data_IF_119102405303
#
_entry.id   IF_119102405303
#
_cell.length_a   1.000
_cell.length_b   1.000
_cell.length_c   1.000
_cell.angle_alpha   90.00
_cell.angle_beta   90.00
_cell.angle_gamma   90.00
#
_symmetry.space_group_name_H-M   'P 1'
#
loop_
_entity.id
_entity.type
_entity.pdbx_description
1 polymer ?
#
# COMPACT_ATOMS: atom_id res chain seq x y z
N UNK A 1 8.73 -8.54 -4.80
CA UNK A 1 9.18 -9.34 -5.72
C UNK A 1 9.49 -10.69 -5.69
N UNK A 2 9.41 -11.08 -4.48
CA UNK A 2 10.11 -12.53 -4.07
C UNK A 2 9.77 -13.72 -4.61
N UNK A 3 8.35 -13.54 -4.55
CA UNK A 3 7.35 -14.91 -4.79
C UNK A 3 7.10 -14.75 -6.40
N UNK A 4 7.58 -14.31 -7.32
CA UNK A 4 7.54 -14.00 -8.70
C UNK A 4 7.94 -15.37 -9.28
N UNK A 5 8.46 -15.78 -9.40
CA UNK A 5 9.01 -17.29 -10.08
C UNK A 5 8.19 -18.54 -9.64
N UNK A 6 7.37 -18.26 -8.22
CA UNK A 6 6.37 -19.61 -7.72
C UNK A 6 5.41 -18.69 -8.56
N UNK A 7 4.97 -17.47 -8.65
CA UNK A 7 3.42 -17.37 -9.27
C UNK A 7 3.66 -17.62 -10.30
N UNK A 8 4.74 -17.82 -11.08
CA UNK A 8 4.51 -17.91 -12.69
C UNK A 8 4.20 -19.23 -13.04
N UNK A 9 5.00 -20.07 -12.29
CA UNK A 9 4.83 -21.88 -12.22
C UNK A 9 3.51 -22.39 -12.05
N UNK A 10 2.46 -21.20 -11.87
CA UNK A 10 1.35 -21.94 -10.56
C UNK A 10 -0.11 -21.13 -11.30
N UNK A 11 0.07 -19.41 -11.67
CA UNK A 11 -0.79 -18.68 -12.09
C UNK A 11 -0.65 -18.77 -13.12
N UNK A 12 -1.37 -18.43 -14.46
CA UNK A 12 -1.11 -17.69 -16.16
C UNK A 12 -1.20 -16.36 -15.68
N UNK A 13 0.23 -15.56 -16.37
CA UNK A 13 1.07 -14.67 -15.91
C UNK A 13 0.83 -13.82 -17.77
N UNK A 14 -0.10 -12.87 -18.16
CA UNK A 14 0.22 -12.24 -19.11
C UNK A 14 1.32 -11.07 -19.55
N UNK A 15 1.02 -10.05 -18.33
CA UNK A 15 1.76 -8.98 -18.52
C UNK A 15 2.35 -8.44 -17.00
N UNK A 16 3.58 -8.71 -16.52
CA UNK A 16 4.12 -7.50 -15.53
C UNK A 16 4.22 -5.97 -15.74
N UNK A 17 3.60 -5.42 -14.97
CA UNK A 17 3.78 -4.15 -14.45
C UNK A 17 5.31 -3.45 -13.64
N UNK A 18 6.18 -2.92 -14.09
CA UNK A 18 6.98 -2.25 -12.75
C UNK A 18 7.40 -1.16 -13.09
N UNK A 19 8.48 -0.32 -12.06
CA UNK A 19 8.79 1.08 -11.97
C UNK A 19 10.11 0.92 -12.86
N UNK A 20 11.03 -0.14 -12.66
CA UNK A 20 11.87 -0.21 -14.14
C UNK A 20 13.13 -1.44 -13.13
N UNK A 21 14.09 -0.65 -13.50
CA UNK A 21 15.47 -1.08 -13.11
C UNK A 21 15.70 -1.36 -11.56
N UNK A 22 15.76 -2.13 -10.49
CA UNK A 22 16.87 -2.20 -9.30
C UNK A 22 17.62 -1.27 -9.48
N UNK A 23 17.29 -0.50 -8.28
CA UNK A 23 18.64 0.70 -7.99
C UNK A 23 19.36 0.51 -6.74
N UNK A 24 19.17 -0.38 -6.11
CA UNK A 24 19.85 -0.84 -4.80
C UNK A 24 20.66 -2.35 -4.89
N UNK A 25 21.67 -1.76 -5.85
CA UNK A 25 22.31 -2.75 -6.52
C UNK A 25 23.82 -3.80 -5.76
N UNK A 26 23.74 -3.03 -4.41
CA UNK A 26 24.62 -3.74 -3.11
C UNK A 26 24.17 -4.79 -2.26
N UNK A 27 23.00 -4.39 -2.07
CA UNK A 27 21.79 -5.67 -1.45
C UNK A 27 22.27 -6.84 -1.78
N UNK A 28 22.60 -7.89 -0.94
CA UNK A 28 22.35 -9.24 -1.73
C UNK A 28 21.40 -9.55 -1.68
N UNK A 29 20.37 -9.52 -0.89
CA UNK A 29 18.89 -10.24 -1.11
C UNK A 29 18.22 -9.66 -1.74
N UNK A 30 18.24 -8.23 -2.25
CA UNK A 30 17.35 -7.55 -2.86
C UNK A 30 17.71 -7.65 -4.57
N UNK A 31 19.02 -7.77 -4.19
CA UNK A 31 20.07 -7.98 -5.95
C UNK A 31 19.12 -9.40 -6.63
N UNK A 32 19.54 -10.50 -5.69
CA UNK A 32 18.97 -11.53 -5.81
C UNK A 32 17.64 -11.76 -6.35
N UNK A 33 16.42 -11.21 -5.28
CA UNK A 33 15.34 -11.12 -5.73
C UNK A 33 15.24 -10.13 -7.61
N UNK A 34 15.63 -9.49 -7.72
CA UNK A 34 15.87 -8.71 -8.82
C UNK A 34 15.74 -9.61 -9.95
N UNK A 35 17.24 -10.44 -9.48
CA UNK A 35 17.61 -11.24 -10.72
C UNK A 35 16.72 -12.61 -10.92
N UNK A 36 16.14 -12.85 -9.94
CA UNK A 36 15.19 -14.04 -10.08
C UNK A 36 13.88 -13.46 -10.98
N UNK A 37 13.27 -12.08 -10.97
CA UNK A 37 12.32 -11.70 -11.36
C UNK A 37 13.01 -11.01 -13.08
N UNK A 38 14.16 -10.64 -13.14
CA UNK A 38 14.96 -10.45 -14.59
C UNK A 38 15.21 -12.02 -15.54
N UNK A 39 15.13 -12.92 -14.72
CA UNK A 39 15.62 -14.32 -15.47
C UNK A 39 13.67 -14.92 -15.86
N UNK A 40 12.62 -14.95 -14.88
CA UNK A 40 11.51 -14.74 -15.37
C UNK A 40 11.28 -13.68 -16.44
N UNK A 41 11.50 -12.54 -16.84
CA UNK A 41 11.17 -11.50 -17.85
C UNK A 41 12.12 -12.37 -19.02
N UNK A 42 13.02 -12.75 -18.75
CA UNK A 42 14.32 -13.17 -19.74
C UNK A 42 13.87 -14.54 -20.74
N UNK A 43 13.11 -15.21 -19.85
CA UNK A 43 12.07 -15.85 -20.73
C UNK A 43 11.33 -15.82 -21.93
N UNK A 44 10.80 -14.06 -22.47
CA UNK A 44 10.65 -13.94 -23.20
C UNK A 44 8.49 -14.34 -23.50
N UNK A 45 8.56 -15.30 -22.51
CA UNK A 45 7.21 -15.54 -22.34
C UNK A 45 6.26 -14.75 -22.12
N UNK A 46 6.88 -13.50 -21.43
CA UNK A 46 5.80 -12.54 -20.67
C UNK A 46 5.76 -10.93 -21.24
N UNK A 47 5.01 -10.15 -21.42
CA UNK A 47 4.95 -8.97 -21.99
C UNK A 47 5.66 -7.97 -20.43
N UNK A 48 6.04 -6.63 -20.59
CA UNK A 48 6.62 -5.70 -19.42
C UNK A 48 6.09 -4.59 -19.64
N UNK A 49 5.33 -3.90 -19.31
CA UNK A 49 5.18 -2.01 -19.42
C UNK A 49 5.88 -2.04 -17.81
N UNK A 50 6.33 -0.70 -18.24
CA UNK A 50 7.26 -0.29 -17.23
C UNK A 50 6.67 0.82 -17.13
N UNK A 51 6.25 1.74 -16.15
CA UNK A 51 5.21 2.56 -15.73
C UNK A 51 5.50 3.97 -14.98
N UNK A 52 4.92 5.40 -15.14
CA UNK A 52 5.58 6.59 -14.87
C UNK A 52 4.49 6.76 -14.44
N UNK A 53 4.92 8.03 -13.28
CA UNK A 53 3.36 8.88 -12.61
C UNK A 53 2.71 9.65 -13.73
N UNK A 54 1.64 9.57 -14.03
CA UNK A 54 0.79 9.71 -14.59
C UNK A 54 0.07 9.01 -15.68
N UNK A 55 0.83 7.66 -15.45
CA UNK A 55 0.35 6.81 -16.87
C UNK A 55 -0.97 6.30 -15.60
N UNK A 56 -2.09 5.97 -16.96
CA UNK A 56 -3.26 4.61 -16.22
C UNK A 56 -3.09 3.51 -16.88
N UNK A 57 -3.03 2.34 -15.96
CA UNK A 57 -2.97 0.52 -16.23
C UNK A 57 -4.47 0.40 -16.96
N UNK A 58 -3.50 -0.40 -17.47
CA UNK A 58 -4.73 -0.65 -18.99
C UNK A 58 -5.96 -1.99 -18.27
N UNK A 59 -6.36 -1.58 -17.03
CA UNK A 59 -7.12 -2.44 -16.49
C UNK A 59 -8.65 -1.96 -16.75
N UNK A 60 -9.52 -3.07 -17.46
CA UNK A 60 -11.15 -2.41 -17.70
C UNK A 60 -12.02 -2.81 -16.61
N UNK A 61 -12.76 -1.73 -16.49
CA UNK A 61 -13.88 -1.46 -15.70
C UNK A 61 -13.72 -0.47 -14.43
N UNK A 62 -12.14 -0.49 -14.14
CA UNK A 62 -12.11 0.57 -13.19
C UNK A 62 -10.34 1.43 -13.74
N UNK A 63 -10.37 2.61 -13.09
CA UNK A 63 -9.15 3.70 -13.58
C UNK A 63 -8.74 3.22 -12.20
N UNK A 64 -6.91 2.67 -12.93
CA UNK A 64 -5.60 3.05 -11.70
C UNK A 64 -5.13 3.39 -12.35
N UNK A 65 -4.60 4.72 -11.77
CA UNK A 65 -3.21 5.99 -12.15
C UNK A 65 -1.89 5.53 -11.12
N UNK A 66 -1.15 5.72 -12.12
CA UNK A 66 0.09 5.55 -11.26
C UNK A 66 0.42 7.01 -10.70
N UNK A 67 -0.09 7.49 -9.44
CA UNK A 67 0.76 8.27 -8.78
C UNK A 67 2.47 8.45 -8.21
N UNK A 68 3.20 7.33 -7.93
CA UNK A 68 4.52 7.68 -8.08
C UNK A 68 5.57 6.25 -8.92
N UNK A 69 6.49 6.18 -9.28
CA UNK A 69 7.44 4.89 -9.64
C UNK A 69 8.54 5.99 -10.16
N UNK A 70 9.74 4.78 -9.50
CA UNK A 70 10.84 4.93 -9.91
C UNK A 70 11.88 6.24 -9.40
N UNK A 71 11.40 6.81 -8.30
CA UNK A 71 10.94 7.85 -7.32
C UNK A 71 11.01 9.34 -7.57
N UNK A 72 10.07 8.94 -8.97
CA UNK A 72 9.45 9.93 -9.48
C UNK A 72 7.25 10.33 -8.86
N UNK A 73 7.02 10.86 -8.84
CA UNK A 73 5.94 11.18 -8.30
C UNK A 73 4.69 12.04 -9.98
N UNK A 74 3.64 12.17 -8.79
CA UNK A 74 3.02 13.41 -10.01
C UNK A 74 3.16 14.53 -9.54
N UNK A 75 3.09 15.03 -10.74
CA UNK A 75 3.21 16.38 -10.89
C UNK A 75 2.25 17.44 -10.11
N UNK A 76 0.98 17.02 -10.43
CA UNK A 76 -0.30 17.58 -10.39
C UNK A 76 -1.31 16.74 -9.64
N UNK A 77 -1.56 17.96 -8.58
CA UNK A 77 -2.96 17.15 -8.12
C UNK A 77 -3.83 16.12 -9.35
N UNK A 78 -4.44 14.96 -8.25
CA UNK A 78 -5.79 14.35 -9.28
C UNK A 78 -6.97 15.24 -9.48
N UNK A 79 -7.66 15.10 -9.79
CA UNK A 79 -8.82 15.93 -10.31
C UNK A 79 -9.95 15.43 -8.71
N UNK A 80 -10.44 16.62 -8.40
CA UNK A 80 -10.92 17.11 -6.85
C UNK A 80 -9.83 16.84 -5.88
N UNK A 81 -8.76 16.84 -6.29
CA UNK A 81 -7.33 16.73 -5.13
C UNK A 81 -6.95 18.12 -5.15
N UNK A 82 -5.82 18.78 -4.12
CA UNK A 82 -5.30 20.00 -4.60
C UNK A 82 -5.33 20.92 -3.21
N UNK A 83 -6.37 20.24 -2.60
CA UNK A 83 -6.69 21.05 -1.43
C UNK A 83 -5.12 21.14 -0.18
N UNK A 84 -4.87 22.40 0.65
CA UNK A 84 -4.06 22.30 1.58
C UNK A 84 -4.09 21.42 2.39
N UNK A 85 -3.45 20.72 3.11
CA UNK A 85 -3.34 19.67 3.90
C UNK A 85 -2.51 20.23 5.09
N UNK A 86 -3.37 20.20 6.25
CA UNK A 86 -3.24 20.79 7.40
C UNK A 86 -1.74 19.45 8.26
N UNK A 87 -2.19 18.03 7.51
CA UNK A 87 -1.09 17.28 8.03
C UNK A 87 0.46 17.56 7.66
N UNK A 88 0.75 18.30 7.05
CA UNK A 88 1.88 18.68 6.92
C UNK A 88 2.64 19.56 8.10
N UNK A 89 1.73 20.37 9.13
CA UNK A 89 2.29 20.51 10.35
C UNK A 89 3.12 19.85 11.01
N UNK A 90 2.07 18.69 10.94
CA UNK A 90 2.19 17.42 11.94
C UNK A 90 3.07 16.35 11.77
N UNK A 91 3.87 16.68 10.12
CA UNK A 91 4.81 15.50 9.85
C UNK A 91 6.49 16.29 10.15
N UNK A 92 7.12 15.64 10.61
CA UNK A 92 8.46 15.95 10.80
C UNK A 92 9.52 16.37 9.67
N UNK A 93 10.32 16.89 8.75
CA UNK A 93 11.17 16.41 7.82
C UNK A 93 12.15 14.98 7.98
N UNK A 94 12.18 14.70 7.40
CA UNK A 94 13.20 13.06 7.62
C UNK A 94 13.92 13.24 6.47
N UNK A 95 15.17 12.53 7.05
CA UNK A 95 16.45 12.15 5.57
C UNK A 95 15.56 11.63 4.66
N UNK A 96 15.81 11.90 3.32
CA UNK A 96 15.10 10.81 2.33
C UNK A 96 16.21 9.67 1.86
N UNK A 97 14.93 8.30 2.14
CA UNK A 97 15.45 6.71 2.22
C UNK A 97 16.48 6.87 0.76
N UNK A 98 17.48 5.84 1.26
CA UNK A 98 18.66 5.58 0.32
C UNK A 98 18.53 3.93 -0.65
N UNK A 99 17.72 3.42 0.08
CA UNK A 99 17.47 1.80 -0.27
C UNK A 99 16.06 2.05 -1.60
N UNK A 100 15.33 0.90 -2.20
CA UNK A 100 14.48 0.94 -3.64
C UNK A 100 13.29 1.20 -2.78
N UNK A 101 13.12 1.39 -1.28
CA UNK A 101 11.69 1.57 -1.02
C UNK A 101 11.44 2.83 -1.42
N UNK A 102 11.82 4.19 -2.15
CA UNK A 102 11.41 5.20 -2.10
C UNK A 102 11.00 5.59 -3.93
N UNK A 103 10.87 3.81 -4.34
CA UNK A 103 10.87 3.90 -5.98
C UNK A 103 9.90 3.21 -6.19
N UNK A 104 8.94 2.62 -5.12
CA UNK A 104 8.07 2.01 -4.94
C UNK A 104 6.85 2.78 -6.02
N UNK A 105 6.30 1.39 -6.49
CA UNK A 105 5.14 2.35 -7.93
C UNK A 105 3.67 2.32 -7.22
N UNK A 106 3.43 3.32 -7.20
CA UNK A 106 2.50 3.47 -6.14
C UNK A 106 0.84 3.68 -7.06
N UNK A 107 0.07 3.08 -6.52
CA UNK A 107 -1.16 3.06 -7.59
C UNK A 107 -2.64 4.07 -7.13
N UNK A 108 -3.48 4.65 -7.41
CA UNK A 108 -4.57 4.91 -7.02
C UNK A 108 -5.68 4.66 -8.01
N UNK A 109 -6.62 3.43 -7.35
CA UNK A 109 -7.44 2.95 -8.37
C UNK A 109 -9.00 3.48 -7.97
N UNK A 110 -9.66 3.89 -9.41
CA UNK A 110 -11.23 4.23 -8.62
C UNK A 110 -12.09 3.79 -9.38
N UNK A 111 -12.56 2.83 -8.37
CA UNK A 111 -13.57 1.89 -9.17
C UNK A 111 -14.82 2.28 -8.80
N UNK A 112 -15.87 2.64 -9.64
CA UNK A 112 -17.13 3.46 -9.52
C UNK A 112 -16.79 4.54 -8.85
N UNK A 113 -17.70 5.00 -7.32
CA UNK A 113 -17.78 6.12 -6.43
C UNK A 113 -15.99 5.49 -5.33
N UNK A 114 -15.84 4.37 -5.16
CA UNK A 114 -14.60 3.72 -4.64
C UNK A 114 -12.83 4.18 -4.98
N UNK A 115 -12.55 4.86 -3.61
CA UNK A 115 -11.17 4.85 -3.93
C UNK A 115 -9.99 4.35 -3.25
N UNK A 116 -9.52 3.27 -3.93
CA UNK A 116 -8.44 2.79 -2.70
C UNK A 116 -6.64 3.42 -2.92
N UNK A 117 -6.06 3.03 -2.11
CA UNK A 117 -4.71 3.81 -2.56
C UNK A 117 -3.49 2.54 -2.08
N UNK A 118 -3.08 2.56 -2.89
CA UNK A 118 -1.61 1.39 -2.53
C UNK A 118 -0.18 2.02 -3.15
N UNK A 119 0.61 2.50 -2.24
CA UNK A 119 1.98 2.78 -2.34
C UNK A 119 3.64 1.85 -2.68
N UNK A 120 3.06 0.72 -2.10
CA UNK A 120 3.94 0.05 -1.54
C UNK A 120 4.81 0.45 -0.75
N UNK A 121 6.17 0.25 -1.00
CA UNK A 121 7.01 0.08 0.22
C UNK A 121 7.43 2.09 0.46
N UNK A 122 6.29 2.68 -0.11
CA UNK A 122 6.70 4.26 -0.50
C UNK A 122 6.87 4.94 1.12
N UNK A 123 8.58 5.64 0.73
CA UNK A 123 9.17 6.14 2.19
C UNK A 123 7.93 7.70 2.75
N UNK A 124 8.08 8.20 3.57
CA UNK A 124 8.06 9.25 4.90
C UNK A 124 8.14 10.73 3.80
N UNK A 125 9.56 10.60 3.20
CA UNK A 125 10.30 11.93 2.31
C UNK A 125 9.50 11.64 0.72
N UNK A 126 8.82 10.92 0.38
CA UNK A 126 8.01 10.76 -0.90
C UNK A 126 6.64 11.00 -0.64
N UNK A 127 5.58 10.79 0.96
CA UNK A 127 4.41 10.46 1.29
C UNK A 127 4.80 12.26 1.34
N UNK A 128 5.70 12.74 2.14
CA UNK A 128 5.56 14.46 1.90
C UNK A 128 5.76 14.92 0.77
N UNK A 129 6.51 14.70 -0.50
CA UNK A 129 6.54 15.27 -1.29
C UNK A 129 5.12 15.12 -2.08
N UNK A 130 4.37 14.28 -2.02
CA UNK A 130 3.33 14.05 -2.79
C UNK A 130 2.37 14.83 -2.04
N UNK A 131 1.92 15.19 -0.48
CA UNK A 131 1.34 15.81 0.39
C UNK A 131 1.43 16.92 0.51
N UNK A 132 2.42 17.34 0.30
CA UNK A 132 2.87 18.86 1.24
C UNK A 132 3.01 20.08 -0.11
N UNK A 133 3.07 21.72 -0.08
CA UNK A 133 2.25 21.61 1.17
C UNK A 133 0.90 21.43 0.52
N UNK A 134 0.41 20.99 -0.72
CA UNK A 134 -1.26 20.41 -0.94
C UNK A 134 -1.24 19.00 -1.09
N UNK A 135 -2.25 18.52 -0.76
CA UNK A 135 -2.47 17.05 -0.81
C UNK A 135 -3.14 16.67 -2.26
N UNK A 136 -2.21 16.12 -2.77
CA UNK A 136 -2.13 15.79 -4.28
C UNK A 136 -2.86 14.83 -4.99
N UNK A 137 -3.54 13.59 -3.88
CA UNK A 137 -4.06 12.36 -3.99
C UNK A 137 -5.25 12.86 -3.82
N UNK A 138 -5.74 13.58 -2.81
CA UNK A 138 -7.47 13.27 -2.37
C UNK A 138 -7.75 12.88 -1.40
N UNK A 139 -9.12 12.21 -0.97
CA UNK A 139 -9.13 11.90 -0.14
C UNK A 139 -9.73 10.31 -0.66
N UNK A 140 -9.70 9.26 0.29
CA UNK A 140 -9.59 7.95 -0.15
C UNK A 140 -10.44 6.42 0.92
N UNK A 141 -10.61 6.02 0.01
CA UNK A 141 -11.74 5.27 1.16
C UNK A 141 -11.16 4.04 1.56
N UNK A 142 -10.39 3.21 0.95
CA UNK A 142 -9.64 2.49 1.71
C UNK A 142 -7.87 2.36 1.15
N UNK A 143 -6.95 2.44 2.38
CA UNK A 143 -5.57 2.67 2.10
C UNK A 143 -5.05 1.24 2.89
N UNK A 144 -4.29 0.66 1.45
CA UNK A 144 -3.16 -0.51 1.93
C UNK A 144 -1.69 0.29 2.11
N UNK A 145 -1.89 0.36 4.15
CA UNK A 145 -0.60 0.56 4.55
C UNK A 145 0.67 0.47 3.99
N UNK A 146 1.24 1.32 3.63
CA UNK A 146 2.44 1.80 2.95
C UNK A 146 3.72 1.10 4.30
N UNK A 147 4.38 0.76 3.15
CA UNK A 147 5.60 -0.24 4.01
C UNK A 147 5.19 -1.08 5.24
N UNK A 148 4.14 -1.46 4.93
CA UNK A 148 3.36 -2.87 6.35
C UNK A 148 3.09 -2.02 7.54
N UNK A 149 3.10 -0.34 7.68
CA UNK A 149 3.58 0.01 8.79
C UNK A 149 4.39 0.05 9.41
N UNK A 150 5.71 0.00 8.53
CA UNK A 150 6.89 0.60 9.50
C UNK A 150 6.94 2.09 9.53
N UNK A 151 8.10 2.32 10.11
CA UNK A 151 8.36 3.84 10.99
C UNK A 151 8.67 4.56 9.83
N UNK A 152 9.24 4.48 8.81
CA UNK A 152 9.77 4.71 7.28
C UNK A 152 8.31 5.62 6.92
N UNK A 153 7.31 5.29 6.86
CA UNK A 153 6.43 5.45 6.25
C UNK A 153 5.10 5.84 6.58
N UNK A 154 4.19 6.27 6.33
CA UNK A 154 2.90 6.50 6.71
C UNK A 154 2.62 7.99 7.40
N UNK A 155 3.43 8.79 7.06
CA UNK A 155 3.34 10.18 7.76
C UNK A 155 1.93 10.80 8.06
N UNK A 156 1.82 11.45 9.08
CA UNK A 156 0.52 12.32 9.19
C UNK A 156 -0.15 13.30 7.72
N UNK A 157 1.12 13.73 7.36
CA UNK A 157 0.62 14.32 6.37
C UNK A 157 -0.18 13.36 5.14
N UNK A 158 0.44 12.00 4.82
CA UNK A 158 -0.31 11.27 3.89
C UNK A 158 -1.26 10.82 4.54
N UNK A 159 -1.48 10.06 6.11
CA UNK A 159 -2.74 9.28 6.61
C UNK A 159 -3.83 10.57 6.46
N UNK A 160 -3.82 11.64 7.73
CA UNK A 160 -4.53 12.23 8.02
C UNK A 160 -4.93 13.52 6.78
N UNK A 161 -4.39 13.51 5.87
CA UNK A 161 -4.49 13.94 4.36
C UNK A 161 -5.39 13.15 3.35
N UNK A 162 -5.16 12.34 3.44
CA UNK A 162 -6.00 10.76 2.50
C UNK A 162 -7.43 10.80 3.45
N UNK A 163 -7.40 10.80 4.61
CA UNK A 163 -8.21 10.54 5.99
C UNK A 163 -9.37 8.88 5.19
N UNK A 164 -8.31 7.72 5.55
CA UNK A 164 -9.38 6.77 5.06
C UNK A 164 -10.05 6.49 6.05
N UNK A 165 -11.42 6.00 5.38
CA UNK A 165 -12.49 4.96 5.75
C UNK A 165 -11.98 3.35 6.65
N UNK A 166 -10.80 2.94 6.15
CA UNK A 166 -10.48 1.67 5.98
C UNK A 166 -8.95 1.88 5.87
N UNK A 167 -8.23 0.91 6.70
CA UNK A 167 -6.74 0.87 6.54
C UNK A 167 -6.41 -0.53 6.30
N UNK A 168 -5.86 -1.03 5.46
CA UNK A 168 -5.15 -2.74 5.65
C UNK A 168 -3.90 -2.83 5.57
N UNK A 169 -3.26 -2.75 6.93
CA UNK A 169 -2.05 -3.26 7.12
C UNK A 169 -1.49 -4.52 6.24
N UNK A 170 -0.94 -4.92 5.61
CA UNK A 170 -0.54 -6.21 5.03
C UNK A 170 0.89 -6.76 5.55
N UNK A 171 1.33 -6.48 7.19
CA UNK A 171 2.37 -6.78 8.03
C UNK A 171 2.74 -8.50 8.21
N UNK A 172 3.93 -8.74 8.48
CA UNK A 172 4.48 -9.62 8.68
C UNK A 172 4.09 -9.72 10.48
N UNK A 173 4.15 -10.61 10.63
CA UNK A 173 4.82 -11.04 12.58
C UNK A 173 5.91 -10.42 13.16
N UNK A 174 6.65 -10.35 12.27
CA UNK A 174 8.17 -9.07 12.87
C UNK A 174 8.68 -8.24 11.52
N UNK A 175 7.65 -8.15 10.49
CA UNK A 175 7.73 -6.81 9.22
C UNK A 175 6.42 -6.13 9.27
N UNK A 176 6.88 -4.77 9.97
CA UNK A 176 5.59 -3.77 9.62
C UNK A 176 5.05 -3.61 11.35
N UNK A 177 3.80 -2.95 11.52
CA UNK A 177 3.14 -2.17 12.80
C UNK A 177 3.65 -2.19 13.93
N UNK A 178 4.91 -1.10 13.26
CA UNK A 178 5.50 -0.33 14.25
C UNK A 178 4.48 0.92 15.38
N UNK A 179 4.54 0.64 16.51
CA UNK A 179 3.86 1.50 17.45
C UNK A 179 3.31 2.78 16.85
N UNK A 180 4.81 3.69 16.81
CA UNK A 180 4.05 5.09 16.12
C UNK A 180 3.54 4.73 14.94
N UNK A 181 3.70 4.32 14.06
CA UNK A 181 2.73 4.34 12.58
C UNK A 181 1.32 4.01 13.36
N UNK A 182 1.54 2.79 13.61
CA UNK A 182 -0.40 2.31 14.38
C UNK A 182 -0.88 3.45 14.81
N UNK A 183 -0.14 4.37 15.66
CA UNK A 183 -0.67 5.28 16.13
C UNK A 183 -1.15 6.37 15.51
N UNK A 184 -0.63 6.46 14.54
CA UNK A 184 -0.47 7.98 13.76
C UNK A 184 -2.00 7.01 12.77
N UNK A 185 -1.93 6.11 12.14
CA UNK A 185 -2.54 5.58 11.62
C UNK A 185 -4.06 5.29 12.70
N UNK A 186 -4.53 5.08 13.63
CA UNK A 186 -5.65 4.84 14.72
C UNK A 186 -6.15 5.86 15.15
N UNK A 187 -5.38 7.44 14.68
CA UNK A 187 -5.72 8.64 15.10
C UNK A 187 -6.33 9.23 13.67
N UNK A 188 -6.21 8.52 12.57
CA UNK A 188 -6.89 9.31 11.46
C UNK A 188 -8.61 9.59 11.74
N UNK A 189 -8.69 11.02 11.63
CA UNK A 189 -9.80 11.23 11.53
C UNK A 189 -11.03 10.53 11.12
N UNK A 190 -10.95 9.64 10.20
CA UNK A 190 -11.96 9.32 9.45
C UNK A 190 -12.15 7.63 9.21
N UNK A 191 -10.98 7.22 10.33
CA UNK A 191 -10.86 5.76 10.08
C UNK A 191 -12.21 4.95 11.25
N UNK A 192 -12.59 3.77 10.49
CA UNK A 192 -13.86 3.28 10.92
C UNK A 192 -13.21 1.80 11.53
N UNK A 193 -12.01 1.60 10.81
CA UNK A 193 -11.52 0.15 11.10
C UNK A 193 -9.53 0.32 10.53
N UNK A 194 -8.82 -0.51 11.19
CA UNK A 194 -7.39 -0.93 10.89
C UNK A 194 -7.52 -2.27 10.88
N UNK A 195 -7.44 -2.89 9.66
CA UNK A 195 -7.39 -4.48 9.50
C UNK A 195 -5.61 -4.84 9.28
N UNK A 196 -5.09 -6.22 10.09
CA UNK A 196 -3.91 -6.43 9.78
C UNK A 196 -4.05 -7.99 9.07
N UNK A 197 -2.92 -8.23 8.27
CA UNK A 197 -2.69 -9.48 8.04
C UNK A 197 -1.86 -9.99 8.88
N UNK A 198 -1.02 -9.45 10.41
CA UNK A 198 -0.65 -10.14 10.75
C UNK A 198 -0.79 -9.55 12.11
N UNK A 199 -1.09 -10.19 13.37
CA UNK A 199 -0.26 -9.54 14.68
C UNK A 199 0.71 -8.69 14.49
N UNK A 200 1.20 -7.79 14.56
CA UNK A 200 2.85 -7.34 15.09
C UNK A 200 3.20 -7.53 16.20
N UNK A 201 4.38 -8.60 16.48
CA UNK A 201 5.18 -8.96 17.77
C UNK A 201 5.71 -7.63 18.28
N UNK A 202 6.00 -6.39 17.46
CA UNK A 202 6.59 -5.20 17.80
C UNK A 202 5.57 -4.45 18.48
N UNK A 203 4.46 -4.32 17.66
CA UNK A 203 3.20 -3.45 18.28
C UNK A 203 2.57 -4.46 20.35
N UNK A 204 2.90 -5.33 19.97
CA UNK A 204 2.79 -5.97 21.21
C UNK A 204 1.46 -6.10 21.59
N UNK A 205 0.68 -6.37 22.64
CA UNK A 205 -0.80 -6.27 23.10
C UNK A 205 -1.65 -4.80 22.72
N UNK A 206 -0.71 -3.85 22.97
CA UNK A 206 -1.09 -2.09 22.64
C UNK A 206 -1.08 -1.61 21.38
N UNK A 207 -0.29 -2.05 20.27
CA UNK A 207 -0.78 -1.59 18.78
C UNK A 207 -1.05 -2.82 18.35
N UNK A 208 -2.15 -3.40 18.19
CA UNK A 208 -2.88 -4.49 16.94
C UNK A 208 -4.73 -3.94 17.67
N UNK A 209 -5.20 -4.24 16.57
CA UNK A 209 -6.41 -3.88 16.70
C UNK A 209 -7.03 -5.07 16.90
N UNK A 210 -8.10 -5.13 17.29
CA UNK A 210 -9.22 -6.38 18.22
C UNK A 210 -8.98 -7.37 17.32
N UNK A 211 -9.04 -8.88 17.89
CA UNK A 211 -8.57 -9.94 16.85
C UNK A 211 -9.43 -10.39 16.21
N UNK A 212 -10.43 -9.87 15.60
CA UNK A 212 -11.15 -10.18 14.28
C UNK A 212 -11.28 -9.31 13.29
N UNK A 213 -10.32 -8.59 13.53
CA UNK A 213 -9.36 -7.89 12.38
C UNK A 213 -7.81 -8.25 12.00
N UNK A 214 -7.55 -9.01 12.88
CA UNK A 214 -6.59 -9.72 12.10
C UNK A 214 -6.42 -11.21 11.40
N UNK A 215 -5.88 -11.16 10.65
CA UNK A 215 -5.91 -13.03 9.85
C UNK A 215 -5.58 -13.87 10.77
N UNK A 216 -3.68 -13.72 10.60
CA UNK A 216 -3.08 -14.56 11.72
C UNK A 216 -2.63 -14.01 12.49
N UNK A 217 -2.98 -14.46 13.89
CA UNK A 217 -2.79 -14.10 15.02
C UNK A 217 -1.51 -14.57 15.94
N UNK A 218 -0.96 -13.95 16.67
CA UNK A 218 0.76 -14.62 17.32
C UNK A 218 0.18 -16.51 17.17
N UNK A 219 1.45 -16.83 16.94
CA UNK A 219 1.40 -18.40 17.19
C UNK A 219 2.66 -18.85 16.24
N UNK A 220 3.20 -20.22 16.38
CA UNK A 220 4.34 -20.92 16.24
C UNK A 220 4.86 -21.09 14.79
N UNK A 221 3.31 -21.11 14.12
CA UNK A 221 3.21 -21.19 12.72
C UNK A 221 2.53 -20.42 11.78
N UNK A 222 2.87 -19.94 11.50
CA UNK A 222 1.79 -19.07 9.88
C UNK A 222 0.83 -19.77 9.21
N UNK A 223 -0.51 -19.63 9.37
CA UNK A 223 -1.38 -20.12 9.09
C UNK A 223 -2.09 -19.87 7.71
N UNK A 224 -1.64 -18.97 7.06
CA UNK A 224 -1.42 -18.66 5.75
C UNK A 224 -2.99 -18.09 5.49
N UNK A 225 -3.74 -17.44 6.79
CA UNK A 225 -5.02 -17.10 6.24
C UNK A 225 -4.92 -15.19 5.93
N UNK A 226 -5.89 -15.35 5.13
CA UNK A 226 -5.89 -13.75 4.23
C UNK A 226 -7.33 -12.65 4.17
N UNK A 227 -7.03 -11.69 4.39
CA UNK A 227 -7.67 -11.31 4.18
C UNK A 227 -8.66 -10.16 2.89
N UNK A 228 -9.81 -10.28 2.47
CA UNK A 228 -10.18 -10.57 0.66
C UNK A 228 -11.31 -8.97 1.09
N UNK A 229 -10.81 -7.96 0.19
CA UNK A 229 -11.20 -6.83 0.14
C UNK A 229 -12.51 -7.10 -1.20
N UNK A 230 -13.96 -6.88 -1.33
CA UNK A 230 -15.05 -6.99 -2.01
C UNK A 230 -15.64 -5.55 -2.41
N UNK A 231 -15.33 -5.05 -3.49
CA UNK A 231 -15.89 -3.93 -3.39
C UNK A 231 -16.85 -3.52 -4.85
N UNK A 232 -17.70 -2.72 -4.64
CA UNK A 232 -19.01 -2.47 -5.74
C UNK A 232 -18.74 -1.16 -5.71
N UNK A 233 -19.16 -0.78 -7.67
CA UNK A 233 -18.95 0.36 -8.23
C UNK A 233 -20.06 1.52 -7.47
N UNK A 234 -20.82 1.81 -6.52
CA UNK A 234 -21.34 2.07 -5.76
C UNK A 234 -20.53 2.98 -4.40
N UNK A 235 -19.59 1.95 -4.29
CA UNK A 235 -18.88 3.21 -2.90
C UNK A 235 -18.80 1.93 -2.07
N UNK A 236 -19.49 1.07 -1.89
CA UNK A 236 -19.71 0.02 -0.91
C UNK A 236 -18.57 -1.00 -1.21
N UNK A 237 -18.05 -1.81 -0.05
CA UNK A 237 -17.41 -2.65 0.14
C UNK A 237 -17.33 -3.29 1.41
N UNK A 238 -16.77 -5.05 1.21
CA UNK A 238 -16.61 -5.50 2.37
C UNK A 238 -15.08 -5.91 2.64
N UNK A 239 -14.68 -6.54 4.16
CA UNK A 239 -13.17 -7.30 4.00
C UNK A 239 -13.47 -8.39 4.67
N UNK A 240 -13.63 -9.44 4.47
CA UNK A 240 -13.40 -10.84 4.68
C UNK A 240 -12.46 -11.46 5.44
N UNK A 241 -12.43 -11.81 6.37
CA UNK A 241 -11.03 -12.27 7.20
C UNK A 241 -11.18 -14.00 7.56
N UNK A 242 -10.43 -14.96 6.62
CA UNK A 242 -10.69 -16.10 6.10
C UNK A 242 -10.36 -17.19 7.17
N UNK A 243 -9.89 -16.00 8.70
CA UNK A 243 -9.40 -17.51 9.79
C UNK A 243 -10.76 -17.29 10.57
N UNK A 244 -11.83 -16.24 10.64
CA UNK A 244 -13.02 -15.93 11.58
C UNK A 244 -13.93 -16.55 10.57
N UNK A 245 -13.67 -17.16 9.08
CA UNK A 245 -15.15 -16.84 8.23
C UNK A 245 -15.96 -15.83 8.67
N UNK A 246 -15.94 -14.20 8.72
CA UNK A 246 -16.51 -13.33 8.79
C UNK A 246 -16.25 -11.89 8.11
N UNK A 247 -17.07 -11.23 7.60
CA UNK A 247 -17.11 -9.95 6.66
C UNK A 247 -17.91 -9.23 7.19
N UNK A 248 -16.91 -7.70 7.58
CA UNK A 248 -17.50 -6.47 7.74
C UNK A 248 -18.11 -6.11 6.32
N UNK A 249 -18.78 -5.64 6.61
CA UNK A 249 -19.76 -4.46 5.46
C UNK A 249 -19.49 -3.04 5.70
N UNK A 250 -19.26 -2.08 4.93
CA UNK A 250 -18.89 -0.77 4.86
C UNK A 250 -20.41 0.15 3.91
N UNK A 251 -20.86 0.70 4.40
CA UNK A 251 -22.13 1.76 3.10
C UNK A 251 -21.28 2.10 2.65
N UNK A 252 -21.55 2.90 1.67
CA UNK A 252 -21.13 3.80 0.37
C UNK A 252 -21.31 5.25 1.71
N UNK A 253 -19.81 5.83 1.38
CA UNK A 253 -20.34 7.71 2.18
C UNK A 253 -20.00 8.47 1.73
N UNK A 254 -20.42 8.48 0.18
CA UNK A 254 -21.20 9.71 -0.39
C UNK A 254 -22.05 9.14 -1.88
#
# INVERSE_FOLDING_TARGET
MGGVPQLVARIPVGTFIDHGENRETTNGPTVQVSEAYQQVLGTGKFKRITVKPGDVLPIQGMRASVVSSDGALIDKPLPGAGAENSGCKNSEPRPADQTENPRSLGTLITFGKLKLLDLGDLTWDKEMELMCPRNKLGKIDIYIVSHHGWFQSSSPALVYGIDPRVAIMDNGAKKGGTPSTWDIIKASPGLEDLWQLHFSEEGGAAHNPAAPFIANLSGPEDAANYLKLTASTDGSFEVFNSRTNKAKHYAPSH
#
